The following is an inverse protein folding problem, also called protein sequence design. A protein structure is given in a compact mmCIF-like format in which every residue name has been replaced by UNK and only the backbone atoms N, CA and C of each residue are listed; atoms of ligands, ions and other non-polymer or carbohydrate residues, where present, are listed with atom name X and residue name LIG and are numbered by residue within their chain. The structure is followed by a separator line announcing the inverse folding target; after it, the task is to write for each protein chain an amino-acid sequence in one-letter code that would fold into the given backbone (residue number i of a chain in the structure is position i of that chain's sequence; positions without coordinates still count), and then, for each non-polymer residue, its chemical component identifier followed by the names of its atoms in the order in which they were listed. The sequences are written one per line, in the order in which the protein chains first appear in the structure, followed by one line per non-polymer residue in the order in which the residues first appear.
data_IF_573104091116
#
_entry.id   IF_573104091116
#
_cell.length_a   1.000
_cell.length_b   1.000
_cell.length_c   1.000
_cell.angle_alpha   90.00
_cell.angle_beta   90.00
_cell.angle_gamma   90.00
#
_symmetry.space_group_name_H-M   'P 1'
#
loop_
_entity.id
_entity.type
_entity.pdbx_description
1 polymer ?
#
# COMPACT_ATOMS: atom_id res chain seq x y z
N UNK A 1 21.94 -18.59 30.89
CA UNK A 1 21.44 -16.95 30.04
C UNK A 1 20.83 -17.22 28.66
N UNK A 2 19.95 -17.01 28.44
CA UNK A 2 18.81 -17.34 27.43
C UNK A 2 18.94 -16.65 25.74
N UNK A 3 19.55 -17.08 24.76
CA UNK A 3 19.86 -16.82 23.62
C UNK A 3 18.54 -17.05 22.77
N UNK A 4 18.21 -15.56 22.73
CA UNK A 4 17.06 -15.16 21.84
C UNK A 4 17.13 -14.83 20.35
N UNK A 5 17.79 -15.33 19.80
CA UNK A 5 17.51 -14.98 18.22
C UNK A 5 16.69 -15.24 17.65
N UNK A 6 15.24 -14.15 17.72
CA UNK A 6 13.80 -14.17 17.38
C UNK A 6 14.37 -14.28 15.96
N UNK A 7 13.99 -15.18 15.17
CA UNK A 7 14.33 -16.05 13.59
C UNK A 7 13.52 -14.73 13.16
N UNK A 8 14.18 -13.77 12.19
CA UNK A 8 13.65 -12.28 11.30
C UNK A 8 13.16 -13.86 10.16
N UNK A 9 11.83 -13.83 10.02
CA UNK A 9 11.38 -14.89 9.22
C UNK A 9 11.22 -13.72 8.06
N UNK A 10 12.36 -13.38 6.80
CA UNK A 10 11.80 -12.48 5.71
C UNK A 10 10.66 -12.82 5.14
N UNK A 11 9.56 -11.96 5.51
CA UNK A 11 8.59 -12.11 4.75
C UNK A 11 8.63 -11.66 3.60
N UNK A 12 8.69 -12.54 2.10
CA UNK A 12 9.12 -12.15 0.83
C UNK A 12 7.86 -11.78 0.12
N UNK A 13 8.51 -10.84 -0.63
CA UNK A 13 7.68 -10.22 -1.70
C UNK A 13 7.09 -11.27 -2.06
N UNK A 14 5.24 -9.91 -2.51
CA UNK A 14 4.19 -10.27 -3.10
C UNK A 14 4.56 -11.04 -4.32
N UNK A 15 5.23 -10.55 -5.04
CA UNK A 15 5.10 -10.72 -6.49
C UNK A 15 7.24 -10.77 -6.94
N UNK A 16 7.90 -11.47 -6.34
CA UNK A 16 9.36 -11.27 -6.55
C UNK A 16 9.59 -10.79 -7.71
N UNK A 17 9.33 -11.69 -8.36
CA UNK A 17 9.66 -11.25 -10.11
C UNK A 17 9.63 -10.06 -10.60
N UNK A 18 8.89 -8.71 -10.21
CA UNK A 18 8.49 -7.43 -10.35
C UNK A 18 9.54 -6.59 -10.43
N UNK A 19 10.41 -6.14 -11.00
CA UNK A 19 11.23 -4.88 -11.04
C UNK A 19 10.81 -4.17 -9.93
N UNK A 20 11.37 -3.31 -9.35
CA UNK A 20 11.13 -2.05 -8.67
C UNK A 20 12.04 -0.93 -9.03
N UNK A 21 11.00 0.27 -8.75
CA UNK A 21 11.78 1.84 -9.21
C UNK A 21 12.90 1.73 -8.73
N UNK A 22 14.05 2.41 -8.93
CA UNK A 22 15.28 2.77 -8.14
C UNK A 22 15.08 3.89 -6.99
N UNK A 23 14.18 4.58 -7.15
CA UNK A 23 13.17 5.41 -6.30
C UNK A 23 12.25 5.69 -6.14
N UNK A 24 11.34 6.27 -4.82
CA UNK A 24 9.86 6.64 -4.92
C UNK A 24 9.67 7.72 -4.89
N UNK A 25 8.38 8.26 -5.71
CA UNK A 25 8.34 9.88 -5.76
C UNK A 25 7.69 10.26 -4.54
N UNK A 26 8.34 11.59 -4.35
CA UNK A 26 7.63 12.49 -2.70
C UNK A 26 7.19 13.53 -3.45
N UNK A 27 5.98 13.73 -3.60
CA UNK A 27 5.37 15.22 -4.06
C UNK A 27 5.85 16.41 -3.44
N UNK A 28 6.44 17.15 -3.98
CA UNK A 28 6.89 18.81 -3.65
C UNK A 28 8.43 18.41 -3.62
N UNK A 29 9.19 17.42 -3.46
CA UNK A 29 10.54 17.31 -3.79
C UNK A 29 11.55 17.14 -5.18
N UNK A 30 12.33 16.97 -4.85
CA UNK A 30 13.50 17.00 -6.32
C UNK A 30 13.57 15.41 -6.71
N UNK A 31 12.72 14.78 -6.56
CA UNK A 31 12.41 13.42 -7.02
C UNK A 31 11.40 13.37 -8.68
N UNK A 32 12.43 13.04 -9.43
CA UNK A 32 11.10 13.16 -10.92
C UNK A 32 10.24 12.37 -10.98
N UNK A 33 8.98 12.80 -10.98
CA UNK A 33 7.84 13.00 -11.27
C UNK A 33 7.79 11.56 -12.12
N UNK A 34 7.26 9.97 -11.62
CA UNK A 34 7.06 9.04 -12.39
C UNK A 34 6.78 8.87 -14.36
N UNK A 35 5.43 9.74 -14.19
CA UNK A 35 5.23 9.43 -15.46
C UNK A 35 5.38 10.92 -16.40
N UNK A 36 6.30 11.82 -15.53
CA UNK A 36 5.78 13.64 -16.15
C UNK A 36 7.03 14.13 -16.34
N UNK A 37 8.28 13.70 -15.83
CA UNK A 37 9.50 13.54 -16.38
C UNK A 37 10.44 13.24 -16.82
N UNK A 38 11.14 13.15 -17.69
CA UNK A 38 11.75 12.45 -18.60
C UNK A 38 13.11 11.70 -18.25
N UNK A 39 13.15 11.65 -16.90
CA UNK A 39 14.00 11.00 -15.46
C UNK A 39 13.26 10.07 -15.19
N UNK A 40 11.44 10.43 -14.69
CA UNK A 40 10.82 9.22 -14.68
C UNK A 40 10.50 7.59 -14.61
N UNK A 41 11.12 7.09 -13.71
CA UNK A 41 11.12 5.47 -13.72
C UNK A 41 10.08 5.02 -14.45
N UNK A 42 8.75 6.10 -14.84
CA UNK A 42 7.70 5.12 -15.79
C UNK A 42 7.70 5.80 -17.03
N UNK A 43 8.53 6.78 -17.40
CA UNK A 43 8.63 7.51 -18.33
C UNK A 43 8.83 7.02 -19.47
N UNK A 44 7.57 7.60 -20.79
CA UNK A 44 7.58 7.03 -22.13
C UNK A 44 7.24 5.39 -21.93
N UNK A 45 6.64 5.06 -20.64
CA UNK A 45 6.21 3.50 -20.66
C UNK A 45 4.33 3.51 -21.24
N UNK A 46 3.97 2.53 -21.86
CA UNK A 46 2.92 3.00 -22.46
C UNK A 46 2.02 1.75 -20.88
N UNK A 47 1.25 2.82 -21.07
CA UNK A 47 -0.06 2.02 -19.47
C UNK A 47 -0.28 0.06 -19.89
N UNK A 48 0.26 -0.58 -19.41
CA UNK A 48 -0.40 -1.87 -19.65
C UNK A 48 -2.03 -1.52 -19.25
N UNK A 49 -2.89 -2.35 -19.87
CA UNK A 49 -4.66 -2.57 -19.64
C UNK A 49 -4.20 -3.25 -17.73
N UNK A 50 -4.75 -2.89 -17.23
CA UNK A 50 -5.33 -3.16 -15.98
C UNK A 50 -6.37 -4.23 -15.72
N UNK A 51 -6.74 -5.00 -15.02
CA UNK A 51 -7.65 -5.94 -14.87
C UNK A 51 -8.34 -5.75 -13.68
N UNK A 52 -9.65 -5.67 -13.49
CA UNK A 52 -10.28 -5.72 -12.25
C UNK A 52 -9.99 -6.53 -11.26
N UNK A 53 -10.09 -6.09 -9.73
CA UNK A 53 -9.70 -6.82 -8.69
C UNK A 53 -10.77 -8.05 -8.62
N UNK A 54 -10.54 -9.26 -8.77
CA UNK A 54 -11.92 -10.21 -8.30
C UNK A 54 -11.59 -10.53 -7.28
N UNK A 55 -12.53 -10.17 -6.09
CA UNK A 55 -12.04 -10.86 -4.44
C UNK A 55 -11.60 -12.59 -4.51
N UNK A 56 -12.33 -13.37 -5.13
CA UNK A 56 -11.88 -14.58 -5.08
C UNK A 56 -10.23 -15.26 -5.60
N UNK A 57 -10.01 -14.29 -6.79
CA UNK A 57 -8.95 -14.80 -7.39
C UNK A 57 -8.20 -13.47 -7.44
N UNK A 58 -7.71 -12.96 -6.08
CA UNK A 58 -7.12 -11.54 -5.59
C UNK A 58 -5.59 -12.19 -6.06
N UNK A 59 -5.47 -13.24 -5.83
CA UNK A 59 -3.76 -13.93 -5.49
C UNK A 59 -3.51 -13.49 -7.12
N UNK A 60 -4.64 -13.87 -8.41
CA UNK A 60 -3.58 -13.76 -9.34
C UNK A 60 -3.47 -12.40 -10.17
N UNK A 61 -4.29 -11.29 -9.71
CA UNK A 61 -3.99 -10.26 -9.68
C UNK A 61 -2.72 -9.47 -9.70
N UNK A 62 -1.91 -9.58 -10.51
CA UNK A 62 -0.06 -9.01 -10.40
C UNK A 62 -0.28 -7.56 -10.07
N UNK A 63 -1.23 -6.87 -10.16
CA UNK A 63 -0.97 -5.44 -9.94
C UNK A 63 -1.34 -5.15 -8.16
N UNK A 64 -2.29 -5.93 -8.16
CA UNK A 64 -2.72 -5.64 -6.49
C UNK A 64 -1.53 -6.47 -5.53
N UNK A 65 -0.95 -7.61 -6.23
CA UNK A 65 -0.02 -7.84 -5.45
C UNK A 65 1.36 -6.85 -5.34
N UNK A 66 1.87 -6.12 -6.34
CA UNK A 66 2.70 -5.48 -6.74
C UNK A 66 2.90 -4.11 -6.05
N UNK A 67 1.19 -3.64 -5.76
CA UNK A 67 0.98 -2.48 -5.22
C UNK A 67 1.00 -2.34 -3.43
N UNK A 68 1.06 -3.96 -3.02
CA UNK A 68 1.20 -4.42 -1.53
C UNK A 68 2.61 -4.50 -1.23
N UNK A 69 3.83 -5.13 -2.44
CA UNK A 69 4.70 -4.53 -2.66
C UNK A 69 5.68 -3.18 -2.08
N UNK A 70 5.25 -2.53 -3.26
CA UNK A 70 4.95 -1.18 -2.68
C UNK A 70 4.89 -0.97 -1.50
N UNK A 71 3.97 -0.89 -0.87
CA UNK A 71 3.33 -0.50 0.35
C UNK A 71 4.34 -0.98 1.29
N UNK A 72 4.41 -2.54 1.34
CA UNK A 72 5.33 -3.09 2.21
C UNK A 72 7.31 -2.18 2.43
N UNK A 73 7.42 -1.82 1.27
CA UNK A 73 8.78 -1.34 0.69
C UNK A 73 8.82 -0.27 1.60
N UNK A 74 7.93 0.47 1.31
CA UNK A 74 7.87 2.19 1.10
C UNK A 74 7.93 2.91 0.29
N UNK A 75 7.57 2.39 -0.89
CA UNK A 75 6.79 3.05 -2.22
C UNK A 75 6.01 3.55 -2.03
N UNK A 76 5.30 4.63 -1.43
CA UNK A 76 3.98 4.90 -1.08
C UNK A 76 3.33 5.08 -1.86
N UNK A 77 4.01 6.47 -2.85
CA UNK A 77 3.25 6.57 -3.92
C UNK A 77 2.57 5.58 -4.89
N UNK A 78 3.89 4.75 -4.95
CA UNK A 78 3.31 3.88 -6.47
C UNK A 78 2.29 3.26 -5.98
N UNK A 79 2.22 2.71 -4.30
CA UNK A 79 1.37 2.02 -3.99
C UNK A 79 0.28 2.58 -4.23
N UNK A 80 -0.21 3.99 -4.05
CA UNK A 80 -1.37 5.07 -4.25
C UNK A 80 -1.55 5.04 -5.52
N UNK A 81 -0.69 5.17 -6.47
CA UNK A 81 -1.12 5.28 -7.76
C UNK A 81 -1.34 3.81 -8.44
N UNK A 82 -0.76 2.82 -8.01
CA UNK A 82 -1.25 1.09 -8.55
C UNK A 82 -2.55 1.09 -7.88
N UNK A 83 -2.88 1.60 -6.87
CA UNK A 83 -4.22 1.12 -5.89
C UNK A 83 -5.15 1.99 -6.67
N UNK A 84 -5.03 3.34 -6.84
CA UNK A 84 -6.11 4.19 -7.46
C UNK A 84 -6.41 3.76 -9.16
N UNK A 85 -5.48 3.17 -9.69
CA UNK A 85 -5.59 2.53 -11.34
C UNK A 85 -6.33 1.34 -11.52
N UNK A 86 -6.29 0.99 -9.89
CA UNK A 86 -7.34 -0.63 -9.69
C UNK A 86 -8.28 -0.45 -9.45
N UNK A 87 -8.65 0.36 -8.73
CA UNK A 87 -9.78 0.95 -8.34
C UNK A 87 -10.80 1.18 -8.88
N UNK A 88 -10.36 2.19 -10.49
CA UNK A 88 -11.01 2.61 -10.93
C UNK A 88 -11.76 1.70 -12.03
N UNK A 89 -10.75 0.75 -12.36
CA UNK A 89 -11.01 -0.34 -13.30
C UNK A 89 -11.92 -1.41 -12.60
N UNK A 90 -11.74 -1.37 -11.60
CA UNK A 90 -12.51 -2.36 -10.67
C UNK A 90 -14.19 -2.20 -10.78
N UNK A 91 -14.22 -0.70 -10.32
CA UNK A 91 -15.42 0.07 -10.16
C UNK A 91 -16.01 0.70 -8.96
N UNK A 92 -15.74 2.10 -9.13
CA UNK A 92 -15.61 2.14 -7.41
C UNK A 92 -16.71 2.17 -6.40
N UNK A 93 -18.12 1.42 -6.80
CA UNK A 93 -19.33 1.92 -5.78
C UNK A 93 -19.37 0.42 -5.78
N UNK A 94 -18.74 -0.34 -6.14
CA UNK A 94 -18.64 -2.56 -5.52
C UNK A 94 -17.82 -2.21 -4.78
N UNK A 95 -18.10 -3.37 -3.88
CA UNK A 95 -18.06 -3.51 -2.75
C UNK A 95 -16.46 -3.54 -2.44
N UNK A 96 -15.84 -4.26 -3.52
CA UNK A 96 -14.06 -4.41 -3.66
C UNK A 96 -13.24 -3.46 -4.21
N UNK A 97 -14.29 -2.29 -4.94
CA UNK A 97 -13.74 -0.85 -4.98
C UNK A 97 -13.23 0.19 -3.44
N UNK A 98 -14.20 -0.10 -3.00
CA UNK A 98 -14.57 0.71 -1.82
C UNK A 98 -13.80 -0.16 -0.76
N UNK A 99 -13.05 -1.46 -1.00
CA UNK A 99 -12.00 -1.92 0.07
C UNK A 99 -10.54 -1.60 -0.35
N UNK A 100 -10.51 -1.34 -2.11
CA UNK A 100 -9.71 -0.63 -2.28
C UNK A 100 -9.52 0.63 -2.40
N UNK A 101 -10.24 1.46 -2.42
CA UNK A 101 -10.24 3.08 -1.91
C UNK A 101 -9.97 3.11 0.13
N UNK A 102 -9.92 2.06 0.79
CA UNK A 102 -9.47 1.96 2.08
C UNK A 102 -7.79 2.01 1.54
N UNK A 103 -7.21 1.04 1.15
CA UNK A 103 -5.48 1.00 0.48
C UNK A 103 -5.03 2.29 -0.37
N UNK A 104 -5.96 2.92 -0.62
CA UNK A 104 -5.74 4.01 -1.55
C UNK A 104 -5.15 5.19 -0.69
N UNK A 105 -6.42 5.25 0.77
CA UNK A 105 -6.31 6.41 1.90
C UNK A 105 -4.97 5.68 2.55
N UNK A 106 -4.83 4.60 2.92
CA UNK A 106 -3.49 4.28 3.73
C UNK A 106 -1.94 4.07 3.17
N UNK A 107 -2.33 4.32 1.87
CA UNK A 107 -1.40 4.76 1.08
C UNK A 107 -0.50 6.41 1.37
N UNK A 108 -1.82 6.69 1.03
CA UNK A 108 -1.90 8.70 1.05
C UNK A 108 -1.22 8.53 2.80
N UNK A 109 -1.89 8.50 3.70
CA UNK A 109 -0.99 8.40 4.77
C UNK A 109 0.54 8.42 4.59
N UNK A 110 0.61 6.98 4.17
CA UNK A 110 1.94 7.01 4.06
C UNK A 110 2.80 7.89 2.97
N UNK A 111 2.06 8.59 2.19
CA UNK A 111 3.09 9.74 1.25
C UNK A 111 2.74 10.85 2.19
N UNK A 112 1.64 11.15 3.50
CA UNK A 112 2.39 12.13 4.12
C UNK A 112 2.81 12.24 5.63
N UNK A 113 3.38 11.05 5.84
CA UNK A 113 4.81 10.86 6.41
C UNK A 113 5.43 11.54 5.74
N UNK A 114 6.10 10.86 4.61
CA UNK A 114 7.08 11.62 3.59
C UNK A 114 6.99 13.13 3.39
N UNK A 115 5.89 13.71 2.90
CA UNK A 115 5.67 15.04 3.36
C UNK A 115 5.82 15.67 4.60
N UNK A 116 5.72 14.83 5.84
CA UNK A 116 5.80 15.54 6.95
C UNK A 116 4.49 16.41 7.56
N UNK A 117 2.97 15.74 7.13
CA UNK A 117 2.46 16.53 6.85
C UNK A 117 1.53 15.33 7.83
N UNK A 118 2.14 15.16 9.63
CA UNK A 118 0.63 14.79 10.31
C UNK A 118 -0.65 15.14 10.63
N UNK A 119 -1.09 15.89 10.55
CA UNK A 119 -2.37 16.58 9.66
C UNK A 119 -3.02 15.04 8.71
N UNK A 120 -2.22 15.60 7.85
CA UNK A 120 -2.71 14.52 6.32
C UNK A 120 -2.74 13.39 6.47
N UNK A 121 -1.50 12.78 7.77
CA UNK A 121 -1.36 10.96 7.96
C UNK A 121 -2.51 10.99 9.04
N UNK A 122 -3.28 12.20 10.13
CA UNK A 122 -3.85 11.14 10.65
C UNK A 122 -5.30 11.03 10.32
N UNK A 123 -5.26 12.00 9.39
CA UNK A 123 -6.97 11.92 8.49
C UNK A 123 -6.94 11.05 7.20
N UNK A 124 -6.20 10.65 6.51
CA UNK A 124 -6.19 9.85 5.73
C UNK A 124 -6.38 7.82 6.65
N UNK A 125 -5.27 7.54 7.64
CA UNK A 125 -5.34 6.85 8.19
C UNK A 125 -6.50 6.66 9.11
N UNK A 126 -7.48 7.61 9.72
CA UNK A 126 -8.86 7.42 10.27
C UNK A 126 -9.71 6.70 9.17
N UNK A 127 -9.52 7.72 8.06
CA UNK A 127 -10.60 7.16 6.52
C UNK A 127 -10.57 5.74 5.86
N UNK A 128 -9.59 5.18 6.45
CA UNK A 128 -8.72 4.01 5.93
C UNK A 128 -9.42 3.60 6.93
N UNK A 129 -9.42 3.21 8.32
CA UNK A 129 -9.66 2.56 8.71
C UNK A 129 -11.50 2.69 8.76
N UNK A 130 -12.00 3.86 8.43
CA UNK A 130 -13.85 3.78 8.56
C UNK A 130 -13.86 2.95 7.42
N UNK A 131 -13.53 3.31 6.61
CA UNK A 131 -13.93 2.58 5.35
C UNK A 131 -13.37 0.68 5.18
N UNK A 132 -12.59 0.35 5.78
CA UNK A 132 -12.45 -1.19 6.56
C UNK A 132 -13.30 -1.77 6.95
N UNK A 133 -13.71 -1.00 8.46
CA UNK A 133 -15.02 -1.52 8.66
C UNK A 133 -16.36 -1.69 8.31
N UNK A 134 -16.88 -0.35 7.35
CA UNK A 134 -17.51 -0.38 6.55
C UNK A 134 -18.00 -1.74 5.53
N UNK A 135 -16.68 -1.92 5.09
CA UNK A 135 -16.40 -3.05 3.62
C UNK A 135 -16.51 -4.30 4.84
N UNK A 136 -16.01 -4.44 5.80
CA UNK A 136 -16.43 -5.85 6.63
C UNK A 136 -17.47 -6.02 7.38
N UNK A 137 -18.44 -4.63 7.71
CA UNK A 137 -19.82 -4.95 8.22
C UNK A 137 -20.73 -5.39 6.81
N UNK A 138 -20.53 -5.15 5.80
CA UNK A 138 -21.45 -5.56 4.68
C UNK A 138 -20.66 -6.54 4.31
N UNK A 139 -19.86 -7.16 4.10
CA UNK A 139 -19.28 -8.42 3.65
C UNK A 139 -19.65 -9.70 4.65
N UNK A 140 -19.48 -9.30 5.95
CA UNK A 140 -19.81 -10.38 6.87
C UNK A 140 -18.26 -10.86 7.09
N UNK A 141 -17.85 -10.92 6.45
CA UNK A 141 -16.31 -11.58 6.48
C UNK A 141 -15.14 -10.82 7.02
N UNK A 142 -14.17 -11.77 7.71
CA UNK A 142 -12.78 -11.64 8.55
C UNK A 142 -11.94 -11.04 7.69
N UNK A 143 -11.73 -11.18 6.16
CA UNK A 143 -10.48 -10.69 5.79
C UNK A 143 -11.43 -11.26 3.72
N UNK A 144 -10.56 -9.77 3.22
CA UNK A 144 -11.34 -9.59 1.79
C UNK A 144 -9.87 -9.26 1.26
N UNK A 145 -10.05 -9.81 -0.29
CA UNK A 145 -9.00 -9.88 -0.91
C UNK A 145 -7.45 -10.41 -0.32
N UNK A 146 -7.54 -11.35 0.72
CA UNK A 146 -6.33 -11.80 1.53
C UNK A 146 -6.09 -11.08 2.13
N UNK A 147 -6.77 -9.97 2.74
CA UNK A 147 -6.32 -9.38 4.08
C UNK A 147 -7.26 -9.18 4.87
N UNK A 148 -7.43 -9.19 6.22
CA UNK A 148 -7.79 -9.70 7.09
C UNK A 148 -7.93 -7.94 7.67
N UNK A 149 -9.50 -8.15 7.88
CA UNK A 149 -9.91 -6.50 8.19
C UNK A 149 -9.25 -6.14 9.74
N UNK A 150 -9.31 -7.03 10.80
CA UNK A 150 -9.04 -6.44 12.30
C UNK A 150 -7.47 -5.96 12.02
N UNK A 151 -6.06 -6.56 11.49
CA UNK A 151 -5.24 -5.82 11.13
C UNK A 151 -4.91 -4.61 10.53
N UNK A 152 -6.05 -5.08 9.54
CA UNK A 152 -5.64 -3.07 8.07
C UNK A 152 -6.80 -2.03 8.88
N UNK A 153 -7.85 -2.54 10.12
CA UNK A 153 -8.52 -1.37 10.98
C UNK A 153 -7.09 -0.54 12.05
N UNK A 154 -6.60 -2.36 12.75
CA UNK A 154 -5.36 -1.74 13.74
C UNK A 154 -4.47 -1.32 12.92
N UNK A 155 -3.83 -1.49 11.56
CA UNK A 155 -3.01 -0.52 10.66
C UNK A 155 -3.08 0.87 10.45
N UNK A 156 -4.19 0.66 10.45
CA UNK A 156 -5.04 2.36 10.56
C UNK A 156 -4.64 3.06 11.59
N UNK A 157 -5.19 2.55 12.69
CA UNK A 157 -5.14 3.12 13.89
C UNK A 157 -3.46 3.39 14.75
N UNK A 158 -2.46 1.89 13.79
CA UNK A 158 -1.43 2.92 14.18
C UNK A 158 -0.28 3.27 13.52
N UNK A 159 -1.20 3.91 12.44
CA UNK A 159 -0.57 4.96 11.25
C UNK A 159 -1.09 6.25 11.48
N UNK A 160 -2.29 6.59 12.40
CA UNK A 160 -2.81 7.31 12.70
C UNK A 160 -2.05 8.04 14.17
N UNK A 161 -1.19 6.83 15.00
CA UNK A 161 -0.73 7.34 16.43
C UNK A 161 0.89 7.48 15.97
N UNK A 162 1.44 7.08 14.81
CA UNK A 162 2.86 7.39 14.47
C UNK A 162 3.28 8.82 15.08
N UNK A 163 4.89 7.99 15.62
CA UNK A 163 5.81 8.81 16.21
C UNK A 163 6.41 9.50 15.03
N UNK A 164 6.81 10.75 14.13
CA UNK A 164 7.22 10.85 13.30
C UNK A 164 9.03 11.28 13.42
N UNK A 165 9.92 10.57 12.55
CA UNK A 165 11.03 10.94 12.22
C UNK A 165 11.40 12.20 11.71
N UNK A 166 12.52 13.14 11.87
CA UNK A 166 12.68 14.31 10.89
C UNK A 166 13.16 14.02 9.64
N UNK A 167 14.17 13.01 9.41
CA UNK A 167 15.69 12.65 8.77
C UNK A 167 15.05 11.44 7.73
N UNK A 168 13.52 11.13 7.47
CA UNK A 168 13.64 10.47 6.06
C UNK A 168 14.54 11.08 4.69
N UNK A 169 15.10 10.53 4.01
CA UNK A 169 15.54 10.96 2.94
C UNK A 169 14.96 10.74 1.84
N UNK A 170 15.32 11.71 0.93
CA UNK A 170 14.23 12.23 -0.55
C UNK A 170 14.65 11.17 -1.24
N UNK A 171 13.78 10.82 -1.99
CA UNK A 171 13.85 9.51 -3.20
C UNK A 171 14.00 8.18 -2.34
N UNK A 172 14.49 7.47 -1.33
CA UNK A 172 14.36 6.49 -0.77
C UNK A 172 13.26 5.76 -0.25
N UNK A 173 13.15 4.77 -1.10
CA UNK A 173 11.95 4.31 -0.42
C UNK A 173 12.11 3.24 1.23
N UNK A 174 11.65 3.67 2.25
CA UNK A 174 11.35 3.24 3.50
C UNK A 174 10.45 3.34 4.04
N UNK A 175 9.71 2.25 4.76
CA UNK A 175 9.30 1.05 5.16
C UNK A 175 8.97 2.55 6.75
N UNK A 176 7.24 3.04 7.00
CA UNK A 176 7.66 4.15 7.83
C UNK A 176 6.64 3.41 8.90
N UNK A 177 5.68 2.63 8.42
CA UNK A 177 4.84 1.73 9.41
C UNK A 177 5.13 1.25 9.80
N UNK A 178 4.82 0.64 11.02
CA UNK A 178 5.35 -0.50 11.61
C UNK A 178 4.87 -2.07 11.37
N UNK A 179 4.02 -1.76 10.60
CA UNK A 179 3.10 -3.12 10.59
C UNK A 179 3.42 -3.48 8.56
N UNK A 180 3.15 -5.00 8.26
CA UNK A 180 3.06 -5.10 7.05
C UNK A 180 1.71 -5.66 6.52
N UNK A 181 1.50 -5.21 5.46
CA UNK A 181 0.13 -5.87 4.28
C UNK A 181 0.54 -7.33 4.35
N UNK A 182 -0.37 -8.37 4.69
CA UNK A 182 0.57 -9.98 4.72
C UNK A 182 -0.75 -10.40 4.31
N UNK A 183 -1.43 -11.22 2.92
CA UNK A 183 -2.60 -11.68 2.81
C UNK A 183 -2.04 -13.14 3.28
N UNK A 184 -3.34 -13.69 3.58
CA UNK A 184 -3.40 -15.31 3.60
C UNK A 184 -4.42 -16.05 2.58
N UNK A 185 -4.39 -16.80 2.57
CA UNK A 185 -2.75 -17.54 2.31
C UNK A 185 -1.75 -16.85 1.28
N UNK A 186 -0.33 -16.82 1.35
CA UNK A 186 0.62 -16.45 0.88
C UNK A 186 0.54 -16.75 -0.90
N UNK A 187 1.08 -16.03 -1.83
CA UNK A 187 0.65 -15.95 -3.20
C UNK A 187 1.74 -16.29 -3.42
N UNK A 188 2.29 -17.88 -4.23
CA UNK A 188 3.47 -18.05 -4.56
C UNK A 188 3.90 -19.16 -3.81
N UNK A 189 4.01 -19.58 -3.00
CA UNK A 189 4.23 -20.45 -1.80
C UNK A 189 4.29 -21.73 -1.88
#
# INVERSE_FOLDING_TARGET
MVNSTATKKQTGRMLPGASLPTYTFIPGTDTPHPYRDQRGHSYGQKNRAMKPLPPDSWADNRNYLLAIDYFNLGYYWEAHDEWERLWRVTGPDLTVGRFLKGLVKLSAAGMKVREKSIHGVRRHAASAGEVFADVAAETGTDAYCGLDFTKLQFAADRAAQLRYRNDYPVGRPLRVFPFLLLPNPRPFQ
#
